data_IF_415212401570
#
_entry.id   IF_415212401570
#
_cell.length_a   1.000
_cell.length_b   1.000
_cell.length_c   1.000
_cell.angle_alpha   90.00
_cell.angle_beta   90.00
_cell.angle_gamma   90.00
#
_symmetry.space_group_name_H-M   'P 1'
#
loop_
_entity.id
_entity.type
_entity.pdbx_description
1 polymer ?
#
# COMPACT_ATOMS: atom_id res chain seq x y z
N UNK A 1 22.98 4.12 -25.81
CA UNK A 1 21.89 4.64 -25.10
C UNK A 1 21.18 6.06 -25.85
N UNK A 2 19.98 5.07 -26.33
CA UNK A 2 19.16 5.97 -26.63
C UNK A 2 17.64 5.90 -26.26
N UNK A 3 17.34 6.89 -25.67
CA UNK A 3 16.27 7.27 -25.32
C UNK A 3 14.91 7.35 -25.87
N UNK A 4 14.13 6.16 -25.71
CA UNK A 4 13.15 6.01 -26.46
C UNK A 4 12.04 7.09 -25.86
N UNK A 5 11.56 8.37 -26.45
CA UNK A 5 10.85 8.80 -25.76
C UNK A 5 9.19 8.53 -25.72
N UNK A 6 9.23 8.41 -24.63
CA UNK A 6 7.86 7.69 -24.68
C UNK A 6 6.34 7.98 -25.17
N UNK A 7 6.15 8.32 -26.16
CA UNK A 7 5.09 8.69 -26.60
C UNK A 7 3.69 8.67 -25.95
N UNK A 8 3.52 8.70 -25.05
CA UNK A 8 2.30 8.81 -24.24
C UNK A 8 2.29 9.30 -22.98
N UNK A 9 2.87 10.23 -22.46
CA UNK A 9 3.02 10.73 -21.32
C UNK A 9 2.22 12.23 -21.44
N UNK A 10 1.35 12.86 -20.83
CA UNK A 10 0.26 13.91 -20.89
C UNK A 10 1.50 15.32 -20.75
N UNK A 11 0.76 15.99 -21.65
CA UNK A 11 1.51 17.18 -21.51
C UNK A 11 1.80 17.71 -20.36
N UNK A 12 2.61 18.59 -20.30
CA UNK A 12 2.72 19.82 -18.32
C UNK A 12 1.54 20.10 -18.37
N UNK A 13 0.89 20.42 -17.36
CA UNK A 13 0.04 21.06 -16.88
C UNK A 13 0.38 22.39 -15.98
N UNK A 14 -0.10 23.11 -16.11
CA UNK A 14 -0.18 24.84 -15.55
C UNK A 14 -1.71 24.58 -15.02
N UNK A 15 -1.64 25.68 -13.78
CA UNK A 15 -2.30 26.56 -12.92
C UNK A 15 -1.92 27.84 -12.59
N UNK A 16 -1.85 29.13 -13.58
CA UNK A 16 -1.16 30.12 -13.18
C UNK A 16 -1.78 30.77 -12.04
N UNK A 17 -3.12 30.60 -11.59
CA UNK A 17 -4.11 31.36 -10.61
C UNK A 17 -2.98 30.38 -9.18
N UNK A 18 -2.81 29.26 -8.94
CA UNK A 18 -1.67 29.07 -8.10
C UNK A 18 -0.87 29.67 -7.63
N UNK A 19 0.31 29.72 -9.01
CA UNK A 19 1.21 30.35 -9.13
C UNK A 19 1.22 31.81 -8.25
N UNK A 20 0.67 32.50 -9.36
CA UNK A 20 -0.02 34.04 -8.76
C UNK A 20 -0.12 34.28 -7.28
N UNK A 21 -0.84 32.99 -7.30
CA UNK A 21 -1.38 33.14 -5.29
C UNK A 21 -0.46 32.99 -4.43
N UNK A 22 0.01 31.80 -4.96
CA UNK A 22 1.37 31.70 -4.09
C UNK A 22 2.66 32.86 -4.18
N UNK A 23 2.91 33.26 -5.03
CA UNK A 23 4.43 34.28 -5.32
C UNK A 23 3.20 35.70 -4.26
N UNK A 24 2.18 35.63 -4.82
CA UNK A 24 1.78 36.88 -3.96
C UNK A 24 1.52 36.81 -2.53
N UNK A 25 1.28 35.76 -1.64
CA UNK A 25 1.21 35.13 -0.44
C UNK A 25 2.68 35.14 -0.01
N UNK A 26 3.60 34.98 -0.42
CA UNK A 26 5.20 34.13 -0.39
C UNK A 26 5.71 36.36 -0.06
N UNK A 27 5.31 36.93 -1.15
CA UNK A 27 5.47 38.54 -0.87
C UNK A 27 5.31 39.04 0.13
N UNK A 28 4.19 38.70 0.88
CA UNK A 28 3.65 39.03 2.27
C UNK A 28 3.97 38.95 3.61
N UNK A 29 4.81 37.11 3.33
CA UNK A 29 5.61 36.54 4.17
C UNK A 29 6.90 37.20 3.81
N UNK A 30 7.42 37.49 2.96
CA UNK A 30 8.76 38.10 3.28
C UNK A 30 8.88 39.85 3.60
N UNK A 31 7.88 40.36 3.64
CA UNK A 31 7.55 41.42 3.98
C UNK A 31 6.95 41.68 5.92
N UNK A 32 7.22 40.32 6.65
CA UNK A 32 7.17 39.94 8.20
C UNK A 32 5.92 39.88 8.00
N UNK A 33 4.86 39.61 7.38
CA UNK A 33 3.27 39.45 7.40
C UNK A 33 2.94 37.94 8.06
N UNK A 34 2.41 37.59 8.88
CA UNK A 34 1.86 36.37 9.28
C UNK A 34 0.59 35.97 8.23
N UNK A 35 0.18 35.01 7.54
CA UNK A 35 -0.78 34.41 6.57
C UNK A 35 -1.28 33.73 7.21
N UNK A 36 -3.06 33.86 7.06
CA UNK A 36 -3.31 32.74 7.25
C UNK A 36 -4.76 32.20 6.23
N UNK A 37 -5.21 30.96 6.05
CA UNK A 37 -5.70 30.31 4.86
C UNK A 37 -7.64 30.88 5.44
N UNK A 38 -7.89 31.68 4.47
CA UNK A 38 -9.64 31.63 4.43
C UNK A 38 -10.55 30.34 3.80
N UNK A 39 -9.70 29.17 3.53
CA UNK A 39 -10.50 28.20 2.96
C UNK A 39 -9.77 26.50 3.65
N UNK A 40 -10.19 25.58 4.14
CA UNK A 40 -9.89 24.69 4.74
C UNK A 40 -8.64 24.19 4.01
N UNK A 41 -7.25 23.64 3.98
CA UNK A 41 -6.43 23.16 2.97
C UNK A 41 -6.94 21.42 2.32
N UNK A 42 -7.86 21.41 2.81
CA UNK A 42 -8.18 19.76 2.28
C UNK A 42 -8.39 19.84 1.20
N UNK A 43 -9.20 20.89 1.16
CA UNK A 43 -10.06 21.85 -0.48
C UNK A 43 -9.19 21.49 -1.44
N UNK A 44 -7.92 21.40 -1.38
CA UNK A 44 -7.32 22.01 -2.70
C UNK A 44 -6.89 23.25 -3.20
N UNK A 45 -8.02 23.76 -2.55
CA UNK A 45 -7.59 25.44 -2.89
C UNK A 45 -7.19 26.29 -1.87
N UNK A 46 -7.13 25.79 -0.59
CA UNK A 46 -6.52 26.88 0.03
C UNK A 46 -5.16 26.82 0.28
N UNK A 47 -4.38 28.12 0.73
CA UNK A 47 -3.23 28.19 0.63
C UNK A 47 -2.32 26.74 2.18
N UNK A 48 -1.10 26.41 2.11
CA UNK A 48 -0.49 25.47 3.19
C UNK A 48 -0.24 26.02 4.45
N UNK A 49 -1.56 26.71 4.99
CA UNK A 49 -1.40 27.82 5.76
C UNK A 49 -2.47 27.28 6.97
N UNK A 50 -2.39 27.38 7.83
CA UNK A 50 -3.45 27.39 8.93
C UNK A 50 -5.03 28.30 8.67
N UNK A 51 -6.04 27.48 8.83
CA UNK A 51 -7.32 27.26 8.79
C UNK A 51 -7.95 28.50 9.60
N UNK A 52 -8.61 29.98 9.51
CA UNK A 52 -8.97 30.63 10.21
C UNK A 52 -10.23 30.33 11.02
N UNK A 53 -10.70 29.78 10.45
CA UNK A 53 -12.40 29.22 11.47
C UNK A 53 -11.81 27.74 12.64
N UNK A 54 -10.59 27.52 12.61
CA UNK A 54 -10.01 26.30 13.40
C UNK A 54 -9.44 27.09 14.67
N UNK A 55 -9.74 28.49 14.81
CA UNK A 55 -9.19 29.57 16.33
C UNK A 55 -10.23 28.95 16.88
N UNK A 56 -9.89 29.06 18.25
CA UNK A 56 -10.81 28.66 19.22
C UNK A 56 -11.12 30.64 19.59
N UNK A 57 -12.65 30.48 19.49
CA UNK A 57 -12.71 31.75 20.15
C UNK A 57 -13.10 32.85 19.24
N UNK A 58 -13.39 32.52 17.96
CA UNK A 58 -13.33 33.76 16.65
C UNK A 58 -14.16 34.08 16.78
N UNK A 59 -13.89 35.61 16.51
CA UNK A 59 -15.28 36.96 16.69
C UNK A 59 -15.21 37.80 15.42
N UNK A 60 -16.29 38.41 15.21
CA UNK A 60 -16.03 38.93 13.91
C UNK A 60 -15.46 40.44 14.23
N UNK A 61 -14.61 40.88 13.86
CA UNK A 61 -13.96 42.20 13.77
C UNK A 61 -15.07 43.74 13.43
N UNK A 62 -14.50 44.57 13.90
CA UNK A 62 -14.97 45.60 13.19
C UNK A 62 -15.33 46.32 11.77
N UNK A 63 -14.92 45.52 10.90
CA UNK A 63 -15.05 45.84 9.39
C UNK A 63 -15.51 44.30 8.75
N UNK A 64 -16.43 44.50 7.64
CA UNK A 64 -16.94 43.56 7.09
C UNK A 64 -15.49 42.43 6.85
N UNK A 65 -15.88 41.21 7.21
CA UNK A 65 -14.87 40.36 6.72
C UNK A 65 -14.05 39.76 7.52
N UNK A 66 -13.78 41.13 8.50
CA UNK A 66 -12.31 40.56 9.01
C UNK A 66 -12.56 40.20 10.94
N UNK A 67 -12.15 39.48 11.32
CA UNK A 67 -12.23 38.93 12.77
C UNK A 67 -11.34 38.82 13.36
N UNK A 68 -11.20 38.50 15.19
CA UNK A 68 -10.48 39.39 16.14
C UNK A 68 -10.98 37.50 17.20
N UNK A 69 -9.54 37.45 17.56
CA UNK A 69 -9.72 36.44 18.75
C UNK A 69 -9.09 37.35 19.81
N UNK A 70 -8.26 36.22 20.73
CA UNK A 70 -8.16 36.84 22.01
C UNK A 70 -6.48 36.86 21.86
N UNK A 71 -6.03 36.13 21.05
CA UNK A 71 -4.64 36.24 20.35
C UNK A 71 -4.17 37.41 19.52
N UNK A 72 -5.25 37.95 18.92
CA UNK A 72 -4.90 38.69 17.97
C UNK A 72 -6.06 39.59 16.62
N UNK A 73 -6.19 39.98 15.68
CA UNK A 73 -6.93 40.54 14.41
C UNK A 73 -6.17 39.96 12.95
N UNK A 74 -7.19 39.49 12.98
CA UNK A 74 -7.25 38.99 11.23
C UNK A 74 -8.09 40.12 9.81
N UNK A 75 -7.08 40.35 9.30
CA UNK A 75 -7.89 41.43 8.48
C UNK A 75 -7.98 40.90 6.55
N UNK A 76 -8.91 40.42 6.42
CA UNK A 76 -9.36 40.00 5.08
C UNK A 76 -8.55 40.41 3.92
N UNK A 77 -7.82 39.49 3.43
CA UNK A 77 -6.96 40.26 2.21
C UNK A 77 -7.45 39.13 0.28
N UNK A 78 -8.50 40.15 -0.19
CA UNK A 78 -9.25 39.17 -0.71
C UNK A 78 -8.37 39.09 -1.90
N UNK A 79 -7.64 39.61 -2.35
CA UNK A 79 -6.42 38.69 -3.59
C UNK A 79 -5.87 37.58 -3.51
N UNK A 80 -5.53 37.46 -2.20
CA UNK A 80 -5.09 36.08 -1.77
C UNK A 80 -6.23 35.10 -1.10
N UNK A 81 -7.05 35.29 -0.93
CA UNK A 81 -8.15 34.23 -0.43
C UNK A 81 -8.11 34.12 0.96
N UNK A 82 -6.92 35.07 1.94
CA UNK A 82 -6.49 34.81 3.11
C UNK A 82 -6.55 35.98 3.96
N UNK A 83 -6.05 35.99 5.12
CA UNK A 83 -6.29 36.49 6.32
C UNK A 83 -4.81 37.13 6.76
N UNK A 84 -4.59 38.39 6.90
CA UNK A 84 -3.56 38.53 7.65
C UNK A 84 -3.96 38.90 9.01
N UNK A 85 -2.88 38.23 9.68
CA UNK A 85 -3.00 38.48 11.18
C UNK A 85 -1.56 39.20 11.62
N UNK A 86 -2.56 40.41 12.77
CA UNK A 86 -1.54 41.24 13.84
C UNK A 86 -1.74 40.42 14.84
N UNK A 87 -0.89 39.78 15.70
CA UNK A 87 -0.76 39.36 17.24
C UNK A 87 -0.81 40.99 18.05
N UNK A 88 -1.73 40.07 18.98
CA UNK A 88 -1.64 41.20 20.54
C UNK A 88 -0.41 41.35 21.03
N UNK A 89 0.36 40.01 21.38
CA UNK A 89 1.36 40.49 22.14
C UNK A 89 2.47 39.16 21.69
N UNK A 90 2.31 39.38 20.43
CA UNK A 90 3.50 38.27 19.72
C UNK A 90 2.93 37.00 19.90
N UNK A 91 2.10 36.61 20.44
CA UNK A 91 1.18 34.96 20.64
C UNK A 91 0.52 34.69 19.46
N UNK A 92 0.33 33.74 18.84
CA UNK A 92 -0.41 32.74 17.96
C UNK A 92 -1.33 31.93 18.45
N UNK A 93 -2.53 31.43 17.62
CA UNK A 93 -3.39 30.48 18.59
C UNK A 93 -2.64 28.98 18.77
N UNK A 94 -3.29 28.36 19.49
CA UNK A 94 -2.97 26.65 19.60
C UNK A 94 -3.10 25.92 18.33
N UNK A 95 -2.05 25.14 18.27
CA UNK A 95 -2.10 24.20 17.09
C UNK A 95 -1.84 24.48 15.60
N UNK A 96 -0.73 25.85 15.79
CA UNK A 96 -0.19 26.48 14.61
C UNK A 96 1.08 26.36 14.55
N UNK A 97 1.47 25.99 16.16
CA UNK A 97 3.31 25.81 16.09
C UNK A 97 3.84 24.82 14.74
N UNK A 98 2.92 23.87 14.68
CA UNK A 98 3.16 22.68 13.37
C UNK A 98 3.49 23.80 11.83
N UNK A 99 2.78 24.89 12.04
CA UNK A 99 3.56 25.31 10.64
C UNK A 99 3.98 26.48 10.85
N UNK A 100 5.76 26.25 9.51
CA UNK A 100 6.49 27.30 9.59
C UNK A 100 5.93 28.59 8.82
N UNK A 101 5.27 29.51 9.42
CA UNK A 101 4.85 30.78 9.49
C UNK A 101 5.39 31.76 8.80
N UNK A 102 7.01 31.42 9.05
CA UNK A 102 7.87 32.30 8.87
C UNK A 102 8.60 31.70 7.16
N UNK A 103 8.56 30.83 6.99
CA UNK A 103 9.16 30.53 5.73
C UNK A 103 8.14 31.00 4.65
N UNK A 104 8.26 31.83 3.59
CA UNK A 104 7.65 32.35 2.46
C UNK A 104 7.37 31.04 1.46
N UNK A 105 6.27 30.71 1.49
CA UNK A 105 5.58 29.45 0.50
C UNK A 105 5.96 29.32 -0.87
N UNK A 106 6.46 28.47 -1.54
CA UNK A 106 7.41 28.41 -2.35
C UNK A 106 6.33 27.75 -3.82
N UNK A 107 5.85 28.47 -4.85
CA UNK A 107 5.42 27.74 -6.02
C UNK A 107 6.42 26.75 -6.57
N UNK A 108 6.07 25.56 -6.61
CA UNK A 108 6.50 24.26 -6.76
C UNK A 108 5.76 23.55 -7.72
N UNK A 109 6.86 22.59 -8.96
CA UNK A 109 6.24 21.75 -10.00
C UNK A 109 6.15 20.18 -9.29
N UNK A 110 5.00 19.53 -8.94
CA UNK A 110 5.03 18.35 -8.84
C UNK A 110 5.52 17.31 -10.45
N UNK A 111 6.06 16.11 -9.80
CA UNK A 111 7.15 15.17 -11.03
C UNK A 111 5.89 14.37 -10.51
N UNK A 112 5.09 13.52 -11.62
CA UNK A 112 4.16 12.80 -11.27
C UNK A 112 4.78 11.56 -12.20
N UNK A 113 5.22 10.40 -11.42
CA UNK A 113 5.24 8.98 -11.83
C UNK A 113 4.28 8.32 -11.84
N UNK A 114 3.87 8.41 -13.02
CA UNK A 114 2.55 7.28 -14.02
C UNK A 114 2.84 6.22 -13.04
N UNK A 115 3.66 5.43 -13.59
CA UNK A 115 4.17 4.32 -13.25
C UNK A 115 3.98 3.76 -11.63
N UNK A 116 4.75 4.58 -11.19
CA UNK A 116 5.14 4.22 -9.75
C UNK A 116 3.82 4.88 -8.46
N UNK A 117 2.50 5.79 -9.38
CA UNK A 117 1.54 6.33 -9.04
C UNK A 117 2.12 6.91 -7.23
N UNK A 118 3.15 7.98 -8.05
CA UNK A 118 3.60 9.00 -7.14
C UNK A 118 4.10 10.43 -7.62
N UNK A 119 3.88 11.00 -6.72
CA UNK A 119 4.54 12.59 -6.74
C UNK A 119 5.74 13.02 -6.04
N UNK A 120 6.53 13.79 -7.23
CA UNK A 120 7.85 13.99 -6.41
C UNK A 120 7.43 15.52 -6.47
N UNK A 121 8.00 16.38 -5.35
CA UNK A 121 8.24 18.08 -5.07
C UNK A 121 9.61 17.78 -5.04
N UNK A 122 10.56 18.38 -5.87
CA UNK A 122 12.11 18.91 -5.55
C UNK A 122 11.75 20.36 -5.65
N UNK A 123 12.27 20.59 -4.62
CA UNK A 123 13.18 22.39 -3.64
C UNK A 123 14.53 22.14 -3.87
N UNK A 124 15.52 23.39 -3.60
CA UNK A 124 16.60 22.99 -3.72
C UNK A 124 17.45 22.70 -1.96
N UNK A 125 16.24 22.56 -1.11
CA UNK A 125 16.51 22.25 -0.14
C UNK A 125 15.95 20.79 0.48
N UNK A 126 14.99 20.41 -0.13
CA UNK A 126 13.72 19.16 0.30
C UNK A 126 13.11 18.41 -1.09
N UNK A 127 13.27 17.10 -0.58
CA UNK A 127 12.62 16.28 -1.83
C UNK A 127 11.57 15.97 -1.09
N UNK A 128 10.04 15.99 -1.40
CA UNK A 128 8.70 15.70 -0.77
C UNK A 128 8.50 14.65 -1.73
N UNK A 129 7.80 13.41 -1.19
CA UNK A 129 7.62 12.25 -2.20
C UNK A 129 5.81 11.43 -1.30
N UNK A 130 5.18 11.69 -2.54
CA UNK A 130 3.77 11.76 -2.05
C UNK A 130 3.65 9.98 -2.78
N UNK A 131 2.72 9.44 -1.89
CA UNK A 131 2.63 7.59 -2.52
C UNK A 131 1.54 7.99 -2.94
N UNK A 132 0.90 6.41 -3.85
CA UNK A 132 -0.78 6.33 -3.93
C UNK A 132 -1.47 7.14 -4.54
N UNK A 133 -0.86 8.49 -5.33
CA UNK A 133 -1.44 9.13 -6.36
C UNK A 133 -2.09 8.65 -7.32
N UNK A 134 -3.34 9.24 -7.16
CA UNK A 134 -4.38 8.67 -7.98
C UNK A 134 -4.11 9.14 -10.09
N UNK A 135 -3.08 8.58 -10.53
CA UNK A 135 -2.36 9.33 -12.03
C UNK A 135 -3.89 9.18 -12.62
N UNK A 136 -5.02 8.54 -12.70
CA UNK A 136 -6.42 8.53 -13.53
C UNK A 136 -6.90 9.76 -13.58
N UNK A 137 -6.94 10.74 -12.66
CA UNK A 137 -7.58 11.70 -12.12
C UNK A 137 -7.21 13.02 -13.15
N UNK A 138 -8.30 13.81 -13.74
CA UNK A 138 -8.03 15.20 -14.45
C UNK A 138 -6.67 15.62 -13.97
N UNK A 139 -5.31 16.55 -14.65
CA UNK A 139 -4.88 17.26 -14.26
C UNK A 139 -5.06 18.00 -13.49
N UNK A 140 -6.13 19.02 -13.17
CA UNK A 140 -6.51 19.49 -12.30
C UNK A 140 -7.26 19.04 -11.33
N UNK A 141 -7.86 17.87 -10.48
CA UNK A 141 -7.60 17.13 -9.80
C UNK A 141 -6.80 16.73 -8.61
N UNK A 142 -5.93 16.40 -9.94
CA UNK A 142 -4.61 15.81 -9.24
C UNK A 142 -3.70 16.77 -8.74
N UNK A 143 -3.63 18.19 -9.44
CA UNK A 143 -2.69 18.98 -8.68
C UNK A 143 -3.75 19.37 -7.60
N UNK A 144 -5.07 19.33 -7.25
CA UNK A 144 -5.95 19.39 -5.72
C UNK A 144 -5.46 18.88 -4.50
N UNK A 145 -5.76 17.12 -5.19
CA UNK A 145 -5.19 16.64 -4.28
C UNK A 145 -3.80 16.33 -3.66
N UNK A 146 -2.90 17.03 -4.79
CA UNK A 146 -1.32 17.02 -3.98
C UNK A 146 -1.48 18.32 -3.47
N UNK A 147 -2.04 19.25 -3.63
CA UNK A 147 -2.18 20.45 -2.77
C UNK A 147 -2.26 20.44 -1.17
N UNK A 148 -3.80 19.56 -0.90
CA UNK A 148 -4.20 19.16 0.21
C UNK A 148 -3.40 18.33 1.01
N UNK A 149 -2.60 17.11 0.21
CA UNK A 149 -1.57 16.16 1.04
C UNK A 149 -0.14 17.04 1.59
N UNK A 150 0.36 17.98 0.65
CA UNK A 150 1.47 18.74 0.86
C UNK A 150 0.72 20.19 2.47
N UNK A 151 -0.04 20.41 1.61
CA UNK A 151 -0.69 21.85 3.15
C UNK A 151 -1.07 20.60 4.83
N UNK A 152 -1.80 19.29 4.59
CA UNK A 152 -2.01 18.35 5.55
C UNK A 152 -0.11 18.18 6.28
N UNK A 153 0.56 18.05 5.16
CA UNK A 153 2.03 18.01 6.18
C UNK A 153 2.80 19.57 6.45
N UNK A 154 2.09 20.23 6.38
CA UNK A 154 2.06 21.48 7.27
C UNK A 154 3.18 22.19 6.29
N UNK A 155 3.85 21.51 4.87
CA UNK A 155 4.89 22.07 4.23
C UNK A 155 4.79 23.37 3.21
N UNK A 156 5.30 24.07 3.16
CA UNK A 156 4.94 25.60 2.73
C UNK A 156 5.47 25.93 1.30
N UNK A 157 4.56 24.75 0.57
CA UNK A 157 4.62 24.41 -0.98
C UNK A 157 3.21 24.36 -1.32
N UNK A 158 3.33 24.97 -2.50
CA UNK A 158 1.87 25.14 -3.46
C UNK A 158 2.40 24.65 -4.97
N UNK A 159 1.95 23.54 -5.82
CA UNK A 159 2.17 22.83 -6.31
C UNK A 159 1.34 23.61 -7.32
N UNK A 160 1.70 24.25 -8.59
CA UNK A 160 1.29 25.08 -9.40
C UNK A 160 1.51 24.54 -11.02
N UNK A 161 2.31 23.21 -11.05
CA UNK A 161 2.96 22.82 -12.75
C UNK A 161 2.88 21.40 -12.39
N UNK A 162 2.30 20.76 -13.06
CA UNK A 162 2.42 19.29 -13.29
C UNK A 162 3.60 18.60 -14.37
N UNK A 163 4.07 17.61 -13.86
CA UNK A 163 5.34 17.34 -15.55
C UNK A 163 4.69 16.03 -15.12
N UNK A 164 5.26 14.64 -16.08
CA UNK A 164 4.72 12.94 -15.82
C UNK A 164 6.17 12.49 -16.20
N UNK A 165 6.53 11.60 -15.91
CA UNK A 165 7.59 11.07 -16.31
C UNK A 165 6.87 9.61 -16.28
N UNK A 166 7.56 8.63 -16.48
CA UNK A 166 7.49 6.90 -17.20
C UNK A 166 8.83 6.41 -16.30
N UNK A 167 8.85 6.28 -15.11
CA UNK A 167 9.91 5.50 -14.82
C UNK A 167 9.59 3.64 -15.24
N UNK A 168 10.77 2.94 -15.53
CA UNK A 168 10.77 1.67 -15.56
C UNK A 168 10.53 1.06 -14.26
N UNK A 169 9.01 0.50 -14.04
CA UNK A 169 8.39 -0.07 -12.85
C UNK A 169 9.21 -1.69 -12.79
N UNK A 170 9.64 -1.77 -11.51
CA UNK A 170 9.95 -3.17 -11.12
C UNK A 170 8.32 -3.85 -11.66
N UNK A 171 8.92 -4.63 -13.06
CA UNK A 171 7.64 -5.61 -13.02
C UNK A 171 7.41 -6.99 -12.42
N UNK A 172 6.63 -6.89 -11.48
CA UNK A 172 6.22 -8.43 -11.08
C UNK A 172 6.37 -9.21 -12.29
N UNK A 173 6.05 -9.24 -13.54
CA UNK A 173 6.12 -9.93 -14.76
C UNK A 173 7.13 -9.24 -15.99
N UNK A 174 8.15 -9.67 -16.03
CA UNK A 174 8.96 -8.98 -17.29
C UNK A 174 8.69 -9.32 -18.40
N UNK A 175 8.63 -10.78 -18.47
CA UNK A 175 7.90 -11.39 -19.91
C UNK A 175 6.27 -11.15 -20.22
N UNK A 176 5.81 -10.59 -19.19
CA UNK A 176 4.30 -10.53 -19.52
C UNK A 176 3.23 -11.13 -18.63
N UNK A 177 2.27 -9.87 -18.09
CA UNK A 177 0.93 -11.24 -16.95
C UNK A 177 0.65 -12.26 -17.50
N UNK A 178 1.35 -13.46 -16.58
CA UNK A 178 -0.02 -14.52 -16.42
C UNK A 178 -1.19 -14.22 -16.75
N UNK A 179 -1.93 -15.76 -17.22
CA UNK A 179 -3.65 -15.53 -17.20
C UNK A 179 -3.53 -16.98 -16.71
N UNK A 180 -5.36 -16.71 -15.76
CA UNK A 180 -5.80 -18.06 -15.59
C UNK A 180 -6.97 -17.95 -16.27
N UNK A 181 -7.83 -19.29 -16.94
CA UNK A 181 -8.55 -18.79 -17.40
C UNK A 181 -9.27 -20.46 -17.32
N UNK A 182 -11.22 -20.65 -17.06
CA UNK A 182 -11.98 -21.50 -17.18
C UNK A 182 -12.40 -21.55 -18.75
N UNK A 183 -13.25 -22.64 -18.47
CA UNK A 183 -14.02 -22.28 -19.63
C UNK A 183 -14.83 -21.39 -20.32
N UNK A 184 -14.89 -20.44 -19.21
CA UNK A 184 -16.18 -19.17 -19.35
C UNK A 184 -15.00 -17.85 -19.60
N UNK A 185 -14.33 -17.75 -19.11
CA UNK A 185 -13.20 -16.22 -19.36
C UNK A 185 -11.79 -16.54 -18.44
N UNK A 186 -10.93 -15.65 -19.10
CA UNK A 186 -9.79 -15.41 -18.57
C UNK A 186 -9.18 -13.77 -18.08
N UNK A 187 -8.62 -14.07 -16.43
CA UNK A 187 -8.15 -13.12 -16.00
C UNK A 187 -6.31 -12.81 -15.92
N UNK A 188 -6.40 -12.39 -15.31
CA UNK A 188 -4.53 -11.39 -15.16
C UNK A 188 -4.51 -12.03 -13.82
N UNK A 189 -3.05 -12.43 -13.61
CA UNK A 189 -2.96 -13.26 -12.37
C UNK A 189 -1.88 -11.98 -11.99
N UNK A 190 -2.05 -11.73 -10.46
CA UNK A 190 -0.81 -10.61 -9.62
C UNK A 190 -0.13 -11.91 -8.89
N UNK A 191 -0.56 -13.08 -8.32
CA UNK A 191 0.31 -14.39 -7.97
C UNK A 191 -0.36 -15.45 -8.15
N UNK A 192 0.56 -16.48 -7.62
CA UNK A 192 -0.15 -17.97 -7.29
C UNK A 192 0.73 -18.74 -6.64
N UNK A 193 0.15 -20.15 -6.02
CA UNK A 193 0.86 -21.18 -5.10
C UNK A 193 0.36 -22.11 -5.80
N UNK A 194 1.11 -23.50 -6.34
CA UNK A 194 0.45 -24.98 -6.61
C UNK A 194 1.72 -25.45 -6.23
N UNK A 195 1.05 -27.15 -6.02
CA UNK A 195 2.13 -27.95 -5.77
C UNK A 195 2.51 -28.36 -7.20
N UNK A 196 3.02 -29.73 -7.04
CA UNK A 196 3.87 -30.54 -8.22
C UNK A 196 2.43 -31.37 -8.51
N UNK A 197 1.45 -31.80 -8.37
CA UNK A 197 0.46 -32.16 -8.79
C UNK A 197 -0.23 -31.34 -9.24
N UNK A 198 0.15 -29.53 -9.31
CA UNK A 198 -1.25 -28.54 -9.99
C UNK A 198 -1.93 -28.43 -9.09
N UNK A 199 -2.38 -28.78 -7.97
CA UNK A 199 -2.89 -28.12 -6.86
C UNK A 199 -3.12 -27.24 -6.91
N UNK A 200 -3.91 -26.14 -6.69
CA UNK A 200 -3.72 -24.98 -6.61
C UNK A 200 -3.94 -24.04 -4.98
N UNK A 201 -2.96 -23.81 -4.66
CA UNK A 201 -3.17 -23.50 -3.11
C UNK A 201 -3.85 -21.94 -2.90
N UNK A 202 -2.86 -20.68 -3.96
CA UNK A 202 -3.13 -19.34 -3.79
C UNK A 202 -3.43 -18.85 -4.99
N UNK A 203 -4.30 -17.84 -5.36
CA UNK A 203 -4.51 -17.23 -6.82
C UNK A 203 -4.91 -15.90 -6.44
N UNK A 204 -4.19 -14.88 -6.75
CA UNK A 204 -4.91 -13.76 -6.91
C UNK A 204 -4.93 -12.86 -8.67
N UNK A 205 -5.93 -12.48 -8.61
CA UNK A 205 -6.35 -12.59 -9.87
C UNK A 205 -6.74 -10.79 -9.93
N UNK A 206 -6.79 -10.17 -11.41
CA UNK A 206 -7.42 -8.87 -11.67
C UNK A 206 -8.40 -9.39 -12.97
N UNK A 207 -9.32 -8.34 -13.10
CA UNK A 207 -10.40 -8.33 -14.61
C UNK A 207 -11.18 -7.90 -13.95
N UNK A 208 -12.55 -7.98 -15.29
CA UNK A 208 -14.16 -7.35 -14.87
C UNK A 208 -14.36 -8.55 -13.82
N UNK A 209 -15.61 -7.94 -13.02
CA UNK A 209 -15.83 -8.53 -11.98
C UNK A 209 -16.88 -10.26 -12.86
N UNK A 210 -17.72 -10.28 -13.75
CA UNK A 210 -18.05 -10.86 -14.13
C UNK A 210 -17.13 -12.70 -14.16
N UNK A 211 -15.75 -12.38 -14.98
CA UNK A 211 -14.93 -12.87 -15.32
C UNK A 211 -14.64 -13.84 -13.88
N UNK A 212 -14.16 -13.00 -12.60
CA UNK A 212 -13.95 -13.37 -11.71
C UNK A 212 -14.81 -14.11 -10.41
N UNK A 213 -15.78 -13.79 -10.62
CA UNK A 213 -16.81 -14.50 -10.41
C UNK A 213 -16.85 -15.56 -10.51
N UNK A 214 -16.75 -15.79 -12.23
CA UNK A 214 -16.57 -17.58 -13.06
C UNK A 214 -15.71 -17.98 -12.65
N UNK A 215 -14.50 -17.67 -12.45
CA UNK A 215 -13.46 -18.32 -11.52
C UNK A 215 -13.42 -18.70 -10.33
N UNK A 216 -14.01 -17.87 -9.63
CA UNK A 216 -14.29 -18.02 -8.08
C UNK A 216 -15.48 -19.00 -7.98
N UNK A 217 -16.03 -19.30 -8.73
CA UNK A 217 -17.41 -20.45 -8.81
C UNK A 217 -16.54 -21.36 -9.16
N UNK A 218 -15.74 -22.05 -10.08
CA UNK A 218 -14.88 -22.94 -10.35
C UNK A 218 -14.24 -23.68 -9.29
N UNK A 219 -13.75 -22.56 -8.61
CA UNK A 219 -12.79 -22.81 -7.51
C UNK A 219 -13.34 -23.20 -6.36
N UNK A 220 -14.47 -22.46 -5.91
CA UNK A 220 -15.68 -22.82 -4.93
C UNK A 220 -16.39 -23.79 -5.26
N UNK A 221 -16.70 -24.54 -6.21
CA UNK A 221 -17.59 -25.27 -6.75
C UNK A 221 -17.06 -27.09 -5.81
N UNK A 222 -15.72 -27.08 -5.21
CA UNK A 222 -15.01 -28.08 -4.39
C UNK A 222 -15.00 -29.28 -5.49
N UNK A 223 -14.83 -29.02 -6.84
CA UNK A 223 -15.54 -30.45 -7.13
C UNK A 223 -13.92 -30.53 -8.48
N UNK A 224 -13.02 -29.62 -7.83
CA UNK A 224 -11.69 -29.96 -8.47
C UNK A 224 -11.48 -30.01 -10.14
N UNK A 225 -12.53 -29.03 -10.45
CA UNK A 225 -12.27 -28.69 -11.98
C UNK A 225 -11.36 -27.91 -12.45
N UNK A 226 -10.66 -28.36 -13.55
CA UNK A 226 -9.62 -27.76 -13.96
C UNK A 226 -9.47 -26.56 -14.32
N UNK A 227 -8.45 -25.55 -14.07
CA UNK A 227 -8.07 -24.48 -14.81
C UNK A 227 -7.10 -24.65 -15.42
N UNK A 228 -6.87 -23.16 -16.46
CA UNK A 228 -5.62 -23.54 -17.08
C UNK A 228 -4.42 -22.17 -16.56
N UNK A 229 -3.70 -22.59 -15.93
CA UNK A 229 -2.67 -21.27 -15.54
C UNK A 229 -1.49 -21.11 -16.87
N UNK A 230 -1.58 -20.35 -17.48
CA UNK A 230 -0.22 -20.08 -18.95
C UNK A 230 -0.52 -21.44 -19.78
N UNK A 231 -1.82 -21.91 -19.94
CA UNK A 231 -2.13 -23.41 -20.58
C UNK A 231 -1.56 -24.35 -19.85
N UNK A 232 -0.81 -24.52 -18.75
CA UNK A 232 -0.71 -25.69 -17.63
C UNK A 232 -2.29 -25.80 -16.96
N UNK A 233 -2.41 -27.45 -17.10
CA UNK A 233 -3.37 -27.33 -16.06
C UNK A 233 -3.41 -27.31 -14.91
N UNK A 234 -4.43 -26.48 -13.82
CA UNK A 234 -4.05 -26.12 -12.31
C UNK A 234 -5.32 -26.71 -11.71
N UNK A 235 -5.69 -27.22 -10.63
CA UNK A 235 -6.54 -27.71 -9.72
C UNK A 235 -6.83 -27.23 -8.46
N UNK A 236 -8.41 -26.72 -8.38
CA UNK A 236 -8.54 -26.39 -6.51
C UNK A 236 -8.94 -27.59 -6.13
N UNK A 237 -7.71 -27.31 -5.18
CA UNK A 237 -8.07 -28.10 -3.96
C UNK A 237 -9.59 -28.33 -3.36
N UNK A 238 -9.74 -29.56 -3.11
CA UNK A 238 -11.63 -30.16 -2.62
C UNK A 238 -11.84 -29.36 -0.92
N UNK A 239 -11.68 -28.27 -0.90
CA UNK A 239 -11.36 -27.12 0.14
C UNK A 239 -12.14 -26.04 0.23
N UNK A 240 -12.36 -25.12 0.92
CA UNK A 240 -12.70 -23.88 1.12
C UNK A 240 -11.86 -22.92 0.90
N UNK A 241 -11.82 -21.70 -0.01
CA UNK A 241 -10.73 -20.75 -0.31
C UNK A 241 -11.50 -19.63 0.54
N UNK A 242 -10.75 -19.26 1.31
CA UNK A 242 -11.26 -17.86 1.70
C UNK A 242 -10.63 -16.82 0.81
N UNK A 243 -11.41 -16.05 1.06
CA UNK A 243 -11.86 -14.47 -0.42
C UNK A 243 -11.24 -13.08 -0.02
N UNK A 244 -10.91 -12.37 -0.45
CA UNK A 244 -10.90 -10.82 -0.64
C UNK A 244 -11.01 -10.01 -1.81
N UNK A 245 -11.72 -8.78 -1.95
CA UNK A 245 -11.96 -8.35 -3.34
C UNK A 245 -11.95 -6.61 -2.90
N UNK A 246 -11.14 -6.21 -4.17
CA UNK A 246 -10.48 -4.86 -4.00
C UNK A 246 -11.17 -4.35 -5.74
N UNK A 247 -11.77 -2.98 -5.50
CA UNK A 247 -12.17 -2.60 -6.50
C UNK A 247 -11.12 -1.81 -7.03
N UNK A 248 -11.23 -1.40 -8.43
CA UNK A 248 -9.99 -0.45 -8.82
C UNK A 248 -10.59 0.35 -9.63
N UNK A 249 -10.89 1.45 -9.21
CA UNK A 249 -11.60 2.18 -9.58
C UNK A 249 -11.11 2.99 -10.96
N UNK A 250 -9.93 3.07 -10.55
CA UNK A 250 -9.55 3.72 -11.97
C UNK A 250 -9.02 2.89 -13.26
N UNK A 251 -9.52 1.43 -12.98
CA UNK A 251 -9.25 0.59 -14.23
C UNK A 251 -10.83 0.09 -14.54
N UNK A 252 -11.74 0.58 -14.01
CA UNK A 252 -13.28 -0.28 -13.96
C UNK A 252 -13.21 -1.86 -13.84
N UNK A 253 -12.11 -2.42 -13.16
CA UNK A 253 -11.55 -3.97 -12.49
C UNK A 253 -11.76 -3.95 -11.28
N UNK A 254 -11.28 -5.97 -10.81
CA UNK A 254 -11.75 -5.87 -9.59
C UNK A 254 -9.82 -6.58 -9.37
N UNK A 255 -9.68 -6.47 -8.20
CA UNK A 255 -8.44 -7.69 -7.77
C UNK A 255 -9.38 -8.52 -6.99
N UNK A 256 -8.81 -9.82 -7.17
CA UNK A 256 -10.21 -10.92 -5.81
C UNK A 256 -8.71 -11.60 -6.10
N UNK A 257 -8.72 -11.72 -4.46
CA UNK A 257 -7.65 -13.36 -3.62
C UNK A 257 -8.52 -14.57 -3.63
N UNK A 258 -7.67 -15.91 -3.93
CA UNK A 258 -8.47 -16.67 -3.16
C UNK A 258 -6.93 -17.50 -2.66
N UNK A 259 -7.87 -18.25 -1.48
CA UNK A 259 -6.36 -18.31 -0.69
C UNK A 259 -7.32 -19.84 0.24
N UNK A 260 -6.61 -21.05 0.03
CA UNK A 260 -6.86 -22.33 0.58
C UNK A 260 -7.22 -21.96 2.05
N UNK A 261 -8.16 -22.35 2.83
CA UNK A 261 -8.10 -23.08 4.16
C UNK A 261 -7.06 -23.38 4.68
N UNK A 262 -6.16 -24.50 4.02
CA UNK A 262 -5.01 -25.43 4.29
C UNK A 262 -4.11 -24.14 4.37
N UNK A 263 -3.62 -23.03 3.93
CA UNK A 263 -3.15 -22.08 4.00
C UNK A 263 -2.97 -20.82 4.88
N UNK A 264 -4.16 -20.97 5.47
CA UNK A 264 -5.17 -20.08 6.52
C UNK A 264 -4.50 -20.67 8.06
N UNK A 265 -4.18 -20.02 9.14
CA UNK A 265 -4.41 -20.39 10.85
C UNK A 265 -5.63 -20.19 10.84
N UNK A 266 -5.45 -21.31 11.95
CA UNK A 266 -6.82 -21.79 12.72
C UNK A 266 -8.03 -22.08 11.50
N UNK A 267 -8.18 -22.45 10.31
CA UNK A 267 -8.92 -22.88 9.26
C UNK A 267 -8.37 -24.31 8.82
N UNK A 268 -7.56 -24.93 9.56
CA UNK A 268 -6.92 -26.63 9.44
C UNK A 268 -8.34 -27.62 10.27
N UNK A 269 -8.56 -28.49 9.81
CA UNK A 269 -9.80 -29.39 9.85
C UNK A 269 -9.00 -31.14 10.26
N UNK A 270 -9.38 -32.02 11.41
CA UNK A 270 -9.00 -33.00 11.55
C UNK A 270 -9.38 -34.11 9.89
N UNK A 271 -8.18 -34.49 9.75
CA UNK A 271 -8.02 -35.04 8.54
C UNK A 271 -7.40 -34.71 7.71
N UNK A 272 -7.25 -33.50 7.63
CA UNK A 272 -6.16 -32.84 6.49
C UNK A 272 -4.63 -33.26 6.92
N UNK A 273 -4.34 -34.01 5.68
CA UNK A 273 -2.81 -34.11 6.20
C UNK A 273 -1.56 -33.44 5.20
N UNK A 274 -1.84 -32.29 5.22
CA UNK A 274 -0.88 -31.40 4.63
C UNK A 274 -1.55 -29.93 5.02
N UNK A 275 -0.59 -29.15 5.32
CA UNK A 275 -1.00 -27.79 5.35
C UNK A 275 -0.17 -26.91 4.34
N UNK A 276 -0.18 -25.61 4.01
CA UNK A 276 0.62 -24.69 3.35
C UNK A 276 1.26 -23.27 4.17
N UNK A 277 1.94 -23.20 3.75
CA UNK A 277 2.63 -22.12 4.12
C UNK A 277 2.65 -20.91 3.19
N UNK A 278 2.48 -19.75 3.16
CA UNK A 278 2.59 -18.55 2.04
C UNK A 278 3.34 -17.28 2.61
N UNK A 279 4.20 -16.81 1.91
CA UNK A 279 5.44 -15.54 1.75
C UNK A 279 4.42 -14.45 0.82
N UNK A 280 4.15 -13.70 1.41
CA UNK A 280 3.91 -12.75 0.14
C UNK A 280 4.79 -11.50 0.19
N UNK A 281 5.10 -11.14 -0.48
CA UNK A 281 6.06 -9.81 -1.33
C UNK A 281 5.63 -8.70 -0.09
N UNK A 282 6.97 -7.66 0.66
CA UNK A 282 6.32 -6.58 1.50
C UNK A 282 6.04 -7.04 3.05
N UNK A 283 6.24 -8.35 3.28
CA UNK A 283 6.06 -8.89 4.73
C UNK A 283 7.43 -9.25 5.45
N UNK A 284 8.52 -9.08 4.71
CA UNK A 284 9.26 -9.14 5.26
C UNK A 284 10.12 -7.67 5.63
N UNK A 285 9.11 -7.21 6.67
CA UNK A 285 10.03 -6.03 6.98
C UNK A 285 10.73 -6.29 8.60
N UNK A 286 11.89 -5.63 8.43
CA UNK A 286 12.67 -5.87 9.73
C UNK A 286 13.84 -6.69 9.83
N UNK A 287 14.47 -6.68 8.72
CA UNK A 287 15.96 -7.48 8.65
C UNK A 287 15.50 -9.41 8.85
N UNK A 288 14.45 -9.61 9.26
CA UNK A 288 14.07 -11.01 9.21
C UNK A 288 13.91 -12.03 7.87
N UNK A 289 15.06 -12.65 8.12
CA UNK A 289 15.37 -13.67 6.65
C UNK A 289 13.55 -14.28 6.27
N UNK A 290 13.60 -15.28 5.36
CA UNK A 290 12.44 -16.19 4.88
C UNK A 290 11.90 -16.93 5.25
N UNK A 291 13.58 -17.86 6.15
CA UNK A 291 13.94 -18.63 7.07
C UNK A 291 13.41 -18.79 8.32
N UNK A 292 13.45 -17.42 9.12
CA UNK A 292 13.06 -17.42 10.41
C UNK A 292 11.50 -17.12 9.99
N UNK A 293 11.21 -16.27 9.49
CA UNK A 293 9.44 -16.40 8.89
C UNK A 293 8.63 -17.44 9.09
N UNK A 294 9.36 -18.34 8.04
CA UNK A 294 9.18 -19.46 7.30
C UNK A 294 8.94 -20.74 8.86
N UNK A 295 10.07 -20.46 9.26
CA UNK A 295 10.24 -21.65 10.52
C UNK A 295 9.09 -21.08 11.68
N UNK A 296 8.80 -20.19 12.14
CA UNK A 296 7.84 -19.23 12.94
C UNK A 296 6.15 -19.75 12.25
N UNK A 297 5.85 -19.75 11.44
CA UNK A 297 4.90 -19.95 10.41
C UNK A 297 4.54 -21.47 10.76
N UNK A 298 5.66 -22.25 10.53
CA UNK A 298 5.50 -23.61 10.97
C UNK A 298 5.16 -24.30 11.92
N UNK A 299 6.20 -23.23 13.03
CA UNK A 299 5.72 -24.00 14.56
C UNK A 299 4.66 -23.35 14.75
N UNK A 300 4.04 -22.03 14.37
CA UNK A 300 2.41 -22.17 14.43
C UNK A 300 1.39 -22.91 13.97
N UNK A 301 1.81 -23.58 13.00
CA UNK A 301 1.06 -24.79 12.37
C UNK A 301 1.20 -25.96 12.76
N UNK A 302 2.26 -26.53 13.77
CA UNK A 302 2.63 -27.65 13.94
C UNK A 302 2.06 -27.37 15.54
N UNK A 303 1.91 -26.53 16.39
CA UNK A 303 1.24 -26.38 17.45
C UNK A 303 -0.45 -26.55 17.24
N UNK A 304 -1.11 -25.77 15.72
CA UNK A 304 -2.37 -26.04 15.82
C UNK A 304 -2.61 -27.46 15.58
N UNK A 305 -2.13 -28.33 14.78
CA UNK A 305 -1.83 -29.46 14.33
C UNK A 305 -1.85 -30.66 14.57
N UNK A 306 -0.89 -30.55 15.66
CA UNK A 306 -0.43 -32.06 16.58
C UNK A 306 -0.73 -31.78 18.02
N UNK A 307 -0.73 -32.76 18.66
CA UNK A 307 -1.12 -32.46 20.23
C UNK A 307 0.18 -32.79 21.21
N UNK A 308 1.48 -32.00 20.10
CA UNK A 308 3.09 -31.95 20.53
C UNK A 308 2.87 -30.49 20.55
N UNK A 309 3.20 -29.55 22.05
CA UNK A 309 3.57 -28.15 21.76
C UNK A 309 5.17 -27.73 21.36
N UNK A 310 4.92 -27.05 20.18
CA UNK A 310 5.76 -26.23 19.82
C UNK A 310 6.10 -24.97 20.03
N UNK A 311 7.32 -25.16 20.54
CA UNK A 311 8.22 -23.33 21.07
C UNK A 311 8.48 -22.85 20.08
N UNK A 312 9.07 -21.44 20.15
CA UNK A 312 8.88 -20.62 18.94
C UNK A 312 10.61 -21.06 18.99
N UNK A 313 11.72 -20.72 19.96
CA UNK A 313 12.74 -21.78 19.40
C UNK A 313 13.06 -22.52 18.93
N UNK A 314 12.36 -23.38 18.66
CA UNK A 314 12.44 -24.76 17.75
C UNK A 314 11.96 -24.52 16.55
N UNK A 315 11.76 -23.46 15.79
CA UNK A 315 11.18 -22.79 14.74
C UNK A 315 12.34 -22.78 13.30
N UNK A 316 13.30 -22.83 13.55
CA UNK A 316 14.83 -22.83 12.57
C UNK A 316 15.41 -24.27 12.79
N UNK A 317 15.10 -24.83 13.65
CA UNK A 317 15.17 -26.68 14.09
C UNK A 317 14.87 -27.31 13.09
N UNK A 318 13.39 -26.90 13.46
CA UNK A 318 12.36 -27.64 12.96
C UNK A 318 11.96 -27.39 11.32
N UNK A 319 12.45 -26.62 11.24
CA UNK A 319 12.27 -26.38 9.60
C UNK A 319 13.40 -27.08 8.90
N UNK A 320 14.51 -27.34 9.14
CA UNK A 320 16.05 -27.72 8.79
C UNK A 320 15.43 -29.20 8.91
N UNK A 321 15.02 -29.89 9.98
CA UNK A 321 14.90 -31.04 10.07
C UNK A 321 14.05 -31.58 9.52
N UNK A 322 12.68 -31.26 9.18
CA UNK A 322 11.29 -31.35 8.39
C UNK A 322 11.75 -31.29 7.35
N UNK A 323 12.71 -30.26 6.49
CA UNK A 323 12.95 -30.17 5.12
C UNK A 323 13.68 -31.61 4.92
N UNK A 324 14.65 -31.81 5.61
CA UNK A 324 15.89 -33.10 5.81
C UNK A 324 14.80 -34.50 5.70
N UNK A 325 13.65 -34.70 6.33
CA UNK A 325 12.47 -35.58 6.30
C UNK A 325 11.87 -35.92 5.26
N UNK A 326 11.86 -34.64 4.37
CA UNK A 326 10.95 -34.38 3.26
C UNK A 326 9.36 -34.70 3.71
N UNK A 327 9.62 -33.64 5.10
CA UNK A 327 8.21 -33.53 5.53
C UNK A 327 7.83 -32.01 4.99
N UNK A 328 8.29 -31.39 4.60
CA UNK A 328 8.62 -29.99 3.56
C UNK A 328 8.72 -29.84 2.76
N UNK A 329 8.04 -29.75 1.64
CA UNK A 329 8.40 -29.30 -0.08
C UNK A 329 8.03 -28.17 0.05
N UNK A 330 8.43 -27.37 -1.91
CA UNK A 330 8.16 -25.84 -2.10
C UNK A 330 6.64 -26.19 -2.89
N UNK A 331 6.30 -25.34 -3.25
CA UNK A 331 5.55 -24.97 -4.03
C UNK A 331 5.86 -24.14 -5.20
N UNK A 332 5.66 -24.67 -6.62
CA UNK A 332 5.57 -23.83 -7.53
C UNK A 332 5.08 -21.80 -7.19
N UNK A 333 5.58 -20.91 -6.96
CA UNK A 333 5.07 -20.47 -6.63
C UNK A 333 5.73 -18.36 -7.58
N UNK A 334 4.56 -17.79 -8.04
CA UNK A 334 5.31 -16.79 -8.56
C UNK A 334 4.50 -14.94 -8.68
N UNK A 335 4.72 -14.12 -8.69
CA UNK A 335 3.94 -12.71 -8.62
C UNK A 335 4.15 -12.39 -6.98
N UNK A 336 2.97 -11.79 -6.76
CA UNK A 336 3.27 -11.22 -5.22
C UNK A 336 3.10 -12.84 -3.87
N UNK A 337 3.30 -13.83 -4.54
CA UNK A 337 3.30 -14.50 -3.69
C UNK A 337 4.68 -15.17 -4.15
N UNK A 338 6.02 -14.63 -3.04
CA UNK A 338 7.29 -14.73 -2.84
C UNK A 338 8.04 -16.18 -2.89
N UNK A 339 7.41 -16.87 -1.46
CA UNK A 339 7.68 -18.38 -1.31
C UNK A 339 5.81 -18.67 -0.61
N UNK A 340 6.25 -20.43 -0.92
CA UNK A 340 5.15 -21.28 -0.92
C UNK A 340 5.94 -22.41 -0.53
N UNK A 341 5.29 -23.33 0.68
CA UNK A 341 5.70 -24.73 1.07
C UNK A 341 3.76 -25.54 1.59
N UNK A 342 4.21 -27.10 1.22
CA UNK A 342 3.48 -28.10 1.97
C UNK A 342 4.31 -28.12 2.79
N UNK A 343 3.43 -28.93 3.92
CA UNK A 343 3.88 -29.19 5.12
C UNK A 343 2.89 -30.94 5.62
N UNK A 344 3.64 -31.69 5.30
CA UNK A 344 2.74 -33.21 5.83
C UNK A 344 2.54 -32.85 7.19
N UNK A 345 1.06 -33.38 7.75
CA UNK A 345 0.65 -33.29 9.10
C UNK A 345 0.76 -35.14 9.27
N UNK A 346 2.21 -35.26 10.07
CA UNK A 346 2.38 -36.72 10.35
C UNK A 346 2.61 -36.70 11.76
N UNK A 347 1.71 -37.18 12.84
CA UNK A 347 2.57 -37.09 13.86
C UNK A 347 3.57 -38.10 14.32
N UNK A 348 3.23 -39.13 13.58
CA UNK A 348 4.89 -40.15 13.43
C UNK A 348 6.12 -39.44 12.86
N UNK A 349 6.00 -39.11 12.42
CA UNK A 349 6.55 -38.64 11.07
C UNK A 349 7.32 -36.85 12.44
N UNK A 350 6.88 -36.37 12.33
CA UNK A 350 7.35 -35.04 13.55
C UNK A 350 7.68 -35.33 14.69
N UNK A 351 6.98 -36.59 15.98
CA UNK A 351 7.62 -36.80 16.38
C UNK A 351 8.88 -37.67 16.66
N UNK A 352 9.42 -38.52 15.06
CA UNK A 352 10.47 -38.64 15.22
C UNK A 352 11.19 -37.81 14.95
N UNK A 353 11.33 -36.69 14.29
CA UNK A 353 12.15 -35.72 13.78
C UNK A 353 12.31 -35.37 15.64
N UNK A 354 11.62 -34.77 16.33
CA UNK A 354 11.35 -34.04 17.81
C UNK A 354 12.01 -35.07 18.19
N UNK A 355 11.81 -36.65 18.52
CA UNK A 355 12.52 -36.96 19.22
C UNK A 355 14.76 -36.89 19.10
N UNK A 356 14.90 -37.33 17.70
CA UNK A 356 15.88 -36.94 17.19
C UNK A 356 16.50 -36.11 18.08
N UNK A 357 16.14 -34.93 17.50
CA UNK A 357 16.66 -33.47 17.64
C UNK A 357 16.64 -33.26 19.71
N UNK A 358 15.88 -33.53 20.10
CA UNK A 358 16.22 -33.54 21.76
C UNK A 358 17.31 -34.70 22.29
N UNK A 359 17.33 -35.85 21.15
CA UNK A 359 18.57 -36.84 21.70
C UNK A 359 20.06 -36.32 21.15
N UNK A 360 19.94 -35.54 20.42
CA UNK A 360 21.22 -34.83 19.71
C UNK A 360 21.37 -33.88 20.68
N UNK A 361 20.60 -32.95 21.41
CA UNK A 361 20.67 -31.66 22.25
C UNK A 361 20.69 -30.23 21.16
N UNK A 362 19.90 -30.60 20.15
CA UNK A 362 20.02 -29.57 19.26
C UNK A 362 18.58 -28.47 19.63
N UNK A 363 17.79 -29.16 20.13
CA UNK A 363 16.49 -28.57 20.92
C UNK A 363 16.43 -28.63 22.31
N UNK A 364 16.37 -28.19 23.42
CA UNK A 364 15.94 -28.27 24.74
C UNK A 364 14.48 -28.19 24.64
N UNK A 365 13.77 -29.03 26.16
CA UNK A 365 12.78 -28.37 26.40
C UNK A 365 12.54 -27.88 28.15
N UNK A 366 13.78 -27.22 28.31
CA UNK A 366 13.87 -26.27 29.74
C UNK A 366 13.90 -25.06 29.44
#
# INVERSE_FOLDING_TARGET
MNGKINSGLPAPFENTYFRERALKAANQQKQGHILFSGSKPDTGQGLPLPYIHDVPGLRRGSYPYDYECEWGRFKYEYELSAYLFTPHNGQVPPGWENYDLQTPIQPVTAVIDRARRMATVKTKDREIVLRDVPVGESPYNLLQQINAALAQSCQPFVAWRLEWVSSEVDRLWPEGVPQIRNEHGSAYVTGYAHDDAGNLVYLGIVGHKTVLESIRATIQARQRKKLFLQGRPVYPLATHYSQTWQHLLDYGAYHATLISDLALPGKWQPGEEVVYLLVFEGELLDGTTSEIKLGRMLASRLSETLPIPILDRWSVTLWKAGAKKELIGELATSGDCSSGHWVHISESGWKEVITALVEQGEISIR
#
